data_IF_477008338731
#
_entry.id   IF_477008338731
#
_cell.length_a   1.000
_cell.length_b   1.000
_cell.length_c   1.000
_cell.angle_alpha   90.00
_cell.angle_beta   90.00
_cell.angle_gamma   90.00
#
_symmetry.space_group_name_H-M   'P 1'
#
loop_
_entity.id
_entity.type
_entity.pdbx_description
1 polymer ?
#
# COMPACT_ATOMS: atom_id res chain seq x y z
N UNK A 1 31.92 23.75 -16.40
CA UNK A 1 30.97 24.15 -16.31
C UNK A 1 29.90 23.82 -16.45
N UNK A 2 28.09 23.40 -15.49
CA UNK A 2 27.43 22.80 -15.83
C UNK A 2 26.45 23.30 -16.92
N UNK A 3 26.09 22.29 -17.94
CA UNK A 3 25.08 22.79 -18.71
C UNK A 3 23.66 21.87 -18.51
N UNK A 4 22.97 22.88 -18.72
CA UNK A 4 21.61 22.64 -18.09
C UNK A 4 20.19 22.62 -19.09
N UNK A 5 19.21 22.19 -19.36
CA UNK A 5 17.99 21.90 -20.55
C UNK A 5 17.26 22.78 -20.16
N UNK A 6 16.94 23.54 -20.59
CA UNK A 6 15.49 24.51 -20.63
C UNK A 6 14.88 24.27 -21.39
N UNK A 7 13.17 24.32 -21.36
CA UNK A 7 12.29 24.08 -22.18
C UNK A 7 11.09 25.44 -21.90
N UNK A 8 10.89 25.76 -23.14
CA UNK A 8 10.20 27.22 -22.95
C UNK A 8 8.22 26.47 -23.13
N UNK A 9 7.29 26.97 -22.02
CA UNK A 9 6.34 26.42 -22.47
C UNK A 9 5.37 26.74 -23.51
N UNK A 10 5.56 28.11 -23.60
CA UNK A 10 4.86 29.01 -24.70
C UNK A 10 5.33 28.50 -26.10
N UNK A 11 6.25 28.48 -26.26
CA UNK A 11 6.64 28.19 -27.71
C UNK A 11 7.04 26.44 -28.23
N UNK A 12 7.39 26.21 -26.98
CA UNK A 12 7.86 24.56 -26.64
C UNK A 12 9.27 24.49 -27.37
N UNK A 13 10.13 25.48 -27.51
CA UNK A 13 11.66 25.77 -27.63
C UNK A 13 12.23 24.61 -26.41
N UNK A 14 13.11 24.01 -26.88
CA UNK A 14 14.56 23.26 -25.95
C UNK A 14 15.38 23.68 -26.10
N UNK A 15 16.21 24.19 -25.18
CA UNK A 15 17.72 24.48 -25.29
C UNK A 15 18.61 24.59 -24.30
N UNK A 16 19.85 24.54 -24.62
CA UNK A 16 20.70 24.19 -23.21
C UNK A 16 21.47 25.16 -22.90
N UNK A 17 22.02 25.59 -21.76
CA UNK A 17 22.76 26.85 -21.13
C UNK A 17 23.99 26.69 -20.47
N UNK A 18 24.86 27.01 -20.25
CA UNK A 18 25.96 26.67 -19.26
C UNK A 18 25.98 28.20 -18.37
N UNK A 19 26.32 27.34 -17.05
CA UNK A 19 25.72 28.08 -15.73
C UNK A 19 26.00 27.60 -14.45
N UNK A 20 27.05 28.40 -13.57
CA UNK A 20 27.02 28.10 -12.68
C UNK A 20 25.69 27.61 -11.65
N UNK A 21 26.25 26.47 -10.99
CA UNK A 21 24.65 26.45 -9.44
C UNK A 21 24.28 27.42 -9.06
N UNK A 22 24.97 28.60 -8.41
CA UNK A 22 23.94 29.64 -8.23
C UNK A 22 22.92 30.03 -8.80
N UNK A 23 23.42 30.13 -10.10
CA UNK A 23 22.01 30.97 -11.57
C UNK A 23 21.04 29.67 -11.88
N UNK A 24 21.18 29.13 -11.78
CA UNK A 24 20.04 27.87 -11.52
C UNK A 24 18.54 28.27 -11.32
N UNK A 25 18.54 28.93 -10.23
CA UNK A 25 17.40 29.34 -10.16
C UNK A 25 16.55 30.26 -10.09
N UNK A 26 17.71 31.25 -11.07
CA UNK A 26 17.31 32.67 -12.05
C UNK A 26 16.37 32.40 -13.34
N UNK A 27 15.64 33.83 -13.19
CA UNK A 27 14.46 33.43 -14.48
C UNK A 27 15.61 33.50 -15.90
N UNK A 28 15.80 32.81 -16.71
CA UNK A 28 15.93 32.25 -18.36
C UNK A 28 14.96 32.69 -19.10
N UNK A 29 15.36 33.67 -20.10
CA UNK A 29 14.36 34.08 -21.13
C UNK A 29 14.73 33.33 -22.05
N UNK A 30 13.11 32.66 -23.11
CA UNK A 30 13.69 31.56 -24.27
C UNK A 30 13.69 32.81 -25.28
N UNK A 31 15.29 32.10 -25.94
CA UNK A 31 15.70 32.64 -27.62
C UNK A 31 15.02 33.26 -28.02
N UNK A 32 13.68 32.12 -28.36
CA UNK A 32 12.67 32.20 -29.66
C UNK A 32 11.60 33.40 -29.64
N UNK A 33 10.90 33.49 -27.89
CA UNK A 33 9.59 34.22 -27.68
C UNK A 33 9.97 35.21 -26.41
N UNK A 34 11.29 35.43 -25.86
CA UNK A 34 11.40 36.08 -24.47
C UNK A 34 11.07 35.82 -23.36
N UNK A 35 9.68 34.68 -23.24
CA UNK A 35 8.87 34.59 -22.10
C UNK A 35 10.23 33.37 -21.37
N UNK A 36 9.64 33.06 -19.92
CA UNK A 36 10.54 32.24 -19.02
C UNK A 36 10.39 30.82 -19.33
N UNK A 37 10.92 30.49 -19.38
CA UNK A 37 11.68 29.08 -19.60
C UNK A 37 11.72 28.28 -18.69
N UNK A 38 11.64 27.06 -18.43
CA UNK A 38 11.64 25.96 -17.44
C UNK A 38 12.83 25.32 -17.59
N UNK A 39 13.66 24.66 -16.15
CA UNK A 39 14.38 24.08 -16.30
C UNK A 39 14.28 22.54 -16.65
N UNK A 40 14.11 21.61 -17.63
CA UNK A 40 14.13 20.51 -17.13
C UNK A 40 14.78 19.55 -16.69
N UNK A 41 14.19 18.80 -16.26
CA UNK A 41 14.84 17.33 -14.86
C UNK A 41 15.08 16.39 -15.48
N UNK A 42 15.65 15.55 -16.44
CA UNK A 42 15.20 14.81 -16.52
C UNK A 42 14.50 13.63 -16.08
N UNK A 43 13.36 13.19 -16.11
CA UNK A 43 12.57 12.08 -15.69
C UNK A 43 13.52 10.72 -16.22
N UNK A 44 13.59 9.55 -14.76
CA UNK A 44 14.01 8.46 -14.74
C UNK A 44 13.28 7.81 -14.33
N UNK A 45 13.17 6.41 -15.10
CA UNK A 45 11.98 5.38 -14.81
C UNK A 45 13.25 4.42 -13.89
N UNK A 46 12.86 4.13 -12.92
CA UNK A 46 13.58 2.95 -12.28
C UNK A 46 12.29 1.35 -12.41
N UNK A 47 12.82 0.51 -13.23
CA UNK A 47 11.85 -0.66 -13.43
C UNK A 47 12.91 -1.65 -12.60
N UNK A 48 12.57 -2.45 -11.73
CA UNK A 48 12.66 -3.43 -11.25
C UNK A 48 11.72 -4.44 -10.43
N UNK A 49 12.13 -5.85 -10.48
CA UNK A 49 11.42 -6.60 -10.17
C UNK A 49 12.31 -6.88 -8.99
N UNK A 50 11.55 -6.86 -7.25
CA UNK A 50 11.54 -7.48 -6.20
C UNK A 50 11.54 -8.81 -6.08
N UNK A 51 12.52 -9.42 -5.77
CA UNK A 51 12.25 -11.13 -5.78
C UNK A 51 11.90 -10.81 -3.72
N UNK A 52 10.85 -11.26 -3.42
CA UNK A 52 10.73 -11.52 -1.82
C UNK A 52 11.17 -11.79 -0.80
N UNK A 53 12.06 -11.48 -0.17
CA UNK A 53 13.42 -12.23 1.09
C UNK A 53 12.73 -12.44 1.80
N UNK A 54 13.22 -13.12 3.02
CA UNK A 54 13.13 -13.40 4.33
C UNK A 54 12.81 -12.20 5.35
N UNK A 55 13.32 -11.15 4.65
CA UNK A 55 14.14 -9.52 5.56
C UNK A 55 12.66 -8.80 4.95
N UNK A 56 11.74 -9.47 4.02
CA UNK A 56 10.67 -8.36 3.33
C UNK A 56 9.12 -8.89 4.10
N UNK A 57 9.23 -9.76 5.13
CA UNK A 57 8.48 -10.18 6.01
C UNK A 57 7.89 -9.11 6.96
N UNK A 58 6.53 -9.08 7.08
CA UNK A 58 6.40 -7.64 7.77
C UNK A 58 7.08 -7.83 9.48
N UNK A 59 7.14 -6.78 10.26
CA UNK A 59 7.67 -7.22 11.51
C UNK A 59 6.60 -7.91 12.07
N UNK A 60 7.59 -8.58 13.31
CA UNK A 60 6.99 -9.06 14.58
C UNK A 60 5.27 -8.59 15.01
N UNK A 61 5.20 -7.77 15.41
CA UNK A 61 4.27 -6.74 15.77
C UNK A 61 2.90 -6.69 14.57
N UNK A 62 3.34 -7.21 13.28
CA UNK A 62 2.19 -6.39 12.53
C UNK A 62 2.04 -8.01 11.72
N UNK A 63 2.20 -9.31 12.53
CA UNK A 63 2.28 -10.59 11.90
C UNK A 63 1.12 -11.29 12.97
N UNK A 64 0.52 -10.37 13.55
CA UNK A 64 -0.46 -11.13 14.38
C UNK A 64 -2.34 -10.51 13.91
N UNK A 65 -2.41 -11.64 12.98
CA UNK A 65 -3.76 -11.17 12.51
C UNK A 65 -4.46 -11.85 11.40
N UNK A 66 -3.30 -13.10 11.00
CA UNK A 66 -4.38 -14.44 10.00
C UNK A 66 -5.09 -15.00 11.26
N UNK A 67 -6.14 -15.18 11.54
CA UNK A 67 -6.82 -16.49 11.67
C UNK A 67 -6.55 -17.62 10.40
N UNK A 68 -5.56 -18.22 10.94
CA UNK A 68 -5.47 -19.51 10.47
C UNK A 68 -6.98 -20.32 10.46
N UNK A 69 -7.72 -19.75 9.54
CA UNK A 69 -8.87 -20.22 8.94
C UNK A 69 -8.49 -22.34 9.02
N UNK A 70 -7.89 -22.90 9.67
CA UNK A 70 -7.61 -24.36 9.61
C UNK A 70 -8.56 -25.09 8.13
N UNK A 71 -8.34 -24.57 6.84
CA UNK A 71 -8.72 -26.03 6.26
C UNK A 71 -8.03 -27.38 5.86
N UNK A 72 -7.84 -27.64 6.94
CA UNK A 72 -7.38 -29.44 7.03
C UNK A 72 -8.10 -30.04 8.33
N UNK A 73 -8.97 -31.10 7.43
CA UNK A 73 -10.01 -31.64 8.09
C UNK A 73 -9.90 -32.14 9.39
N UNK A 74 -10.38 -31.99 10.55
CA UNK A 74 -9.90 -32.82 11.72
C UNK A 74 -11.59 -32.79 12.26
N UNK A 75 -12.18 -33.66 12.09
CA UNK A 75 -13.67 -34.19 12.64
C UNK A 75 -13.52 -33.83 13.66
N UNK A 76 -14.33 -33.16 14.69
CA UNK A 76 -14.60 -32.96 15.76
C UNK A 76 -15.95 -33.04 16.31
N UNK A 77 -16.68 -34.14 16.06
CA UNK A 77 -17.97 -34.16 16.65
C UNK A 77 -18.10 -33.86 18.07
N UNK A 78 -18.68 -32.94 18.17
CA UNK A 78 -19.33 -32.94 19.79
C UNK A 78 -20.57 -33.27 19.73
N UNK A 79 -20.82 -34.64 19.96
CA UNK A 79 -22.16 -34.92 20.64
C UNK A 79 -22.89 -34.20 21.67
N UNK A 80 -23.94 -33.19 21.69
CA UNK A 80 -24.93 -33.29 22.56
C UNK A 80 -26.32 -33.99 22.50
N UNK A 81 -26.35 -34.80 23.58
CA UNK A 81 -27.40 -35.42 23.65
C UNK A 81 -28.31 -34.56 24.30
N UNK A 82 -29.09 -34.57 23.70
CA UNK A 82 -30.45 -33.78 24.34
C UNK A 82 -31.78 -34.68 24.68
N UNK A 83 -31.83 -35.49 25.09
CA UNK A 83 -32.85 -36.70 25.18
C UNK A 83 -33.43 -36.42 26.41
N UNK A 84 -34.47 -35.64 26.37
CA UNK A 84 -35.51 -35.38 27.23
C UNK A 84 -36.81 -36.22 27.04
N UNK A 85 -37.48 -37.32 28.23
CA UNK A 85 -38.40 -37.44 28.32
C UNK A 85 -38.53 -38.84 29.75
N UNK A 86 -39.17 -38.63 30.57
CA UNK A 86 -40.53 -39.22 31.00
C UNK A 86 -41.02 -38.73 32.38
N UNK A 87 -42.23 -38.69 32.59
CA UNK A 87 -43.32 -38.52 33.66
C UNK A 87 -43.34 -39.40 34.54
N UNK A 88 -43.24 -39.44 35.81
CA UNK A 88 -43.70 -40.04 36.70
C UNK A 88 -44.28 -39.24 37.87
N UNK A 89 -46.08 -39.29 37.64
CA UNK A 89 -46.57 -39.29 38.80
C UNK A 89 -47.22 -39.89 39.74
N UNK A 90 -46.96 -39.21 41.00
CA UNK A 90 -47.39 -39.67 41.90
C UNK A 90 -48.32 -38.72 42.70
N UNK A 91 -49.35 -39.85 43.41
CA UNK A 91 -50.40 -38.58 44.10
C UNK A 91 -50.35 -38.70 45.24
N UNK A 92 -50.21 -37.83 46.26
CA UNK A 92 -50.35 -37.93 47.79
C UNK A 92 -51.47 -37.02 47.97
N UNK A 93 -52.41 -38.00 48.41
CA UNK A 93 -53.86 -37.82 49.30
C UNK A 93 -53.66 -37.08 50.38
N UNK A 94 -54.21 -35.62 51.01
CA UNK A 94 -54.21 -34.91 52.11
C UNK A 94 -55.69 -34.79 52.90
N UNK A 95 -55.97 -36.00 52.91
CA UNK A 95 -57.49 -36.11 53.71
C UNK A 95 -57.62 -35.67 55.43
N UNK A 96 -58.11 -34.66 55.96
CA UNK A 96 -58.34 -34.60 57.13
C UNK A 96 -58.00 -34.89 58.09
#
# INVERSE_FOLDING_TARGET
MALYEYRCDHCGTAFEKRMPMRDVLQFVPCPSCGQQAKKLMGTFAVVGRAEATEADKPPPWEREGSDDFDLDGDDHGHSHDHGHSHDHGHSHDHGH
#
